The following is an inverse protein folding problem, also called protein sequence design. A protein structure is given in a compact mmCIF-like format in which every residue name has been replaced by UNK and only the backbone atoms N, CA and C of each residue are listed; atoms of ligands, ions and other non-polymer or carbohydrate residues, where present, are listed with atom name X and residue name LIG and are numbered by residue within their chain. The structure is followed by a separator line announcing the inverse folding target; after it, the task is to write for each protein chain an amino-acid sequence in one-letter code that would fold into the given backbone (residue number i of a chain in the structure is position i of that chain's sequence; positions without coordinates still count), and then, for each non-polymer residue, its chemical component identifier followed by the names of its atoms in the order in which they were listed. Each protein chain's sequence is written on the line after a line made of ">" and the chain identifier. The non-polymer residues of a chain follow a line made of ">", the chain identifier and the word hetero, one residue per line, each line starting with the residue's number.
data_IF_171175338289
#
_entry.id   IF_171175338289
#
_cell.length_a   1.000
_cell.length_b   1.000
_cell.length_c   1.000
_cell.angle_alpha   90.00
_cell.angle_beta   90.00
_cell.angle_gamma   90.00
#
_symmetry.space_group_name_H-M   'P 1'
#
loop_
_entity.id
_entity.type
_entity.pdbx_description
1 polymer ?
#
# COMPACT_ATOMS: atom_id res chain seq x y z
N UNK A 1 -16.30 -13.90 -17.09
CA UNK A 1 -15.00 -13.78 -18.21
C UNK A 1 -14.49 -12.65 -17.65
N UNK A 2 -13.38 -12.61 -17.89
CA UNK A 2 -12.35 -11.43 -17.46
C UNK A 2 -11.71 -11.26 -18.37
N UNK A 3 -11.35 -9.30 -18.59
CA UNK A 3 -10.62 -8.70 -19.91
C UNK A 3 -9.83 -7.79 -19.47
N UNK A 4 -8.71 -8.02 -19.87
CA UNK A 4 -7.90 -6.31 -20.29
C UNK A 4 -7.98 -5.56 -21.55
N UNK A 5 -8.47 -4.39 -21.03
CA UNK A 5 -8.25 -3.42 -22.43
C UNK A 5 -7.42 -2.03 -21.85
N UNK A 6 -7.28 -0.89 -22.92
CA UNK A 6 -6.89 0.45 -22.81
C UNK A 6 -8.19 0.95 -23.36
N UNK A 7 -8.30 2.37 -22.50
CA UNK A 7 -9.39 3.42 -22.58
C UNK A 7 -8.37 3.93 -23.62
N UNK A 8 -9.08 4.54 -24.67
CA UNK A 8 -8.79 5.63 -25.73
C UNK A 8 -8.48 6.70 -25.45
N UNK A 9 -8.47 7.47 -24.31
CA UNK A 9 -8.00 8.68 -23.96
C UNK A 9 -8.05 8.79 -22.39
N UNK A 10 -8.04 9.80 -21.87
CA UNK A 10 -8.04 10.33 -20.42
C UNK A 10 -9.45 10.04 -19.55
N UNK A 11 -9.12 8.92 -19.01
CA UNK A 11 -10.10 8.31 -18.22
C UNK A 11 -10.74 9.11 -16.41
N UNK A 12 -11.52 9.05 -16.54
CA UNK A 12 -12.54 9.81 -15.27
C UNK A 12 -12.32 8.21 -14.59
N UNK A 13 -11.51 7.95 -13.94
CA UNK A 13 -11.26 6.95 -13.31
C UNK A 13 -12.43 6.37 -11.78
N UNK A 14 -13.52 7.91 -11.26
CA UNK A 14 -14.28 7.56 -10.36
C UNK A 14 -15.50 7.26 -11.06
N UNK A 15 -16.07 7.96 -12.11
CA UNK A 15 -17.14 7.84 -13.00
C UNK A 15 -16.88 6.46 -13.42
N UNK A 16 -15.68 5.42 -13.87
CA UNK A 16 -15.43 4.14 -14.27
C UNK A 16 -15.90 3.25 -13.31
N UNK A 17 -15.31 3.35 -12.75
CA UNK A 17 -15.37 2.67 -11.08
C UNK A 17 -17.06 2.94 -10.57
N UNK A 18 -17.72 3.78 -10.88
CA UNK A 18 -19.14 3.94 -10.34
C UNK A 18 -19.91 3.21 -11.34
N UNK A 19 -19.33 3.49 -12.75
CA UNK A 19 -19.94 2.79 -14.03
C UNK A 19 -19.89 1.08 -13.52
N UNK A 20 -18.79 0.70 -13.31
CA UNK A 20 -18.58 -0.68 -13.08
C UNK A 20 -19.51 -1.19 -11.68
N UNK A 21 -19.52 -0.84 -10.48
CA UNK A 21 -20.60 -1.43 -9.39
C UNK A 21 -21.63 -1.24 -10.03
N UNK A 22 -22.70 -0.08 -10.81
CA UNK A 22 -24.00 -0.55 -11.29
C UNK A 22 -24.13 -1.46 -12.20
N UNK A 23 -22.99 -2.31 -13.15
CA UNK A 23 -22.51 -2.95 -14.31
C UNK A 23 -22.38 -4.75 -13.69
N UNK A 24 -21.88 -4.15 -11.82
CA UNK A 24 -21.85 -5.64 -11.22
C UNK A 24 -20.45 -6.10 -11.71
N UNK A 25 -19.72 -5.27 -12.48
CA UNK A 25 -18.57 -6.02 -12.70
C UNK A 25 -17.60 -5.27 -11.47
N UNK A 26 -16.44 -6.39 -11.58
CA UNK A 26 -15.10 -6.73 -10.53
C UNK A 26 -13.86 -6.33 -11.27
N UNK A 27 -12.97 -5.81 -10.80
CA UNK A 27 -12.04 -5.73 -11.37
C UNK A 27 -11.06 -4.24 -11.02
N UNK A 28 -10.20 -3.39 -12.11
CA UNK A 28 -9.90 -2.27 -11.25
C UNK A 28 -9.45 -1.62 -13.05
N UNK A 29 -9.46 -0.58 -12.70
CA UNK A 29 -8.92 0.82 -13.89
C UNK A 29 -7.38 1.36 -13.28
N UNK A 30 -6.54 1.63 -13.94
CA UNK A 30 -5.39 2.40 -13.54
C UNK A 30 -5.72 3.68 -14.66
N UNK A 31 -4.95 5.04 -13.86
CA UNK A 31 -5.44 6.53 -14.52
C UNK A 31 -4.13 6.52 -15.63
N UNK A 32 -3.96 5.50 -16.23
CA UNK A 32 -3.15 5.33 -17.15
C UNK A 32 -4.06 4.73 -18.54
N UNK A 33 -5.66 4.80 -18.06
CA UNK A 33 -6.28 3.95 -19.34
C UNK A 33 -6.46 2.26 -18.69
N UNK A 34 -5.70 1.82 -18.64
CA UNK A 34 -5.76 0.25 -18.04
C UNK A 34 -6.59 -0.27 -17.92
N UNK A 35 -7.83 -0.90 -18.03
CA UNK A 35 -8.70 -1.73 -17.34
C UNK A 35 -8.30 -3.18 -16.79
N UNK A 36 -8.77 -3.42 -15.88
CA UNK A 36 -8.79 -5.41 -15.70
C UNK A 36 -10.46 -5.67 -15.52
N UNK A 37 -11.46 -6.02 -16.37
CA UNK A 37 -13.17 -6.21 -16.21
C UNK A 37 -13.15 -7.67 -15.61
N UNK A 38 -13.88 -8.18 -14.98
CA UNK A 38 -14.67 -9.37 -14.88
C UNK A 38 -15.77 -9.59 -14.30
N UNK A 39 -16.76 -9.97 -14.72
CA UNK A 39 -18.28 -10.03 -14.73
C UNK A 39 -19.15 -11.50 -15.82
N UNK A 40 -19.95 -11.06 -16.03
CA UNK A 40 -20.94 -11.64 -17.28
C UNK A 40 -20.01 -10.91 -18.34
N UNK A 41 -20.31 -11.57 -19.51
CA UNK A 41 -20.10 -11.24 -20.64
C UNK A 41 -20.56 -9.50 -21.24
N UNK A 42 -21.95 -9.45 -20.95
CA UNK A 42 -23.05 -8.60 -21.68
C UNK A 42 -22.16 -7.50 -20.46
N UNK A 43 -22.22 -7.54 -18.97
CA UNK A 43 -21.62 -6.16 -18.17
C UNK A 43 -20.16 -5.82 -18.19
N UNK A 44 -19.49 -7.09 -18.51
CA UNK A 44 -17.78 -6.66 -19.09
C UNK A 44 -17.94 -5.78 -20.38
N UNK A 45 -18.44 -6.19 -21.27
CA UNK A 45 -18.38 -5.58 -22.79
C UNK A 45 -19.22 -4.10 -22.85
N UNK A 46 -20.40 -3.94 -22.07
CA UNK A 46 -20.69 -2.68 -21.37
C UNK A 46 -19.92 -1.20 -20.69
N UNK A 47 -18.58 -1.87 -19.96
CA UNK A 47 -17.59 -1.43 -19.37
C UNK A 47 -16.71 -0.91 -20.18
N UNK A 48 -16.57 -1.92 -21.49
CA UNK A 48 -15.68 -1.37 -22.11
C UNK A 48 -15.62 -0.41 -22.87
N UNK A 49 -17.22 -0.75 -23.49
CA UNK A 49 -17.76 0.32 -24.31
C UNK A 49 -17.63 1.57 -23.42
N UNK A 50 -18.13 1.52 -21.93
CA UNK A 50 -17.97 2.94 -21.85
C UNK A 50 -16.64 3.44 -21.68
N UNK A 51 -15.55 2.86 -21.72
CA UNK A 51 -14.61 3.23 -21.38
C UNK A 51 -13.65 3.76 -22.74
N UNK A 52 -14.73 3.84 -23.96
CA UNK A 52 -14.11 3.94 -25.23
C UNK A 52 -13.04 3.28 -25.47
N UNK A 53 -12.50 2.32 -24.88
CA UNK A 53 -11.63 1.14 -25.75
C UNK A 53 -11.30 1.53 -26.96
N UNK A 54 -9.95 1.46 -27.73
CA UNK A 54 -9.44 1.56 -29.12
C UNK A 54 -9.54 -0.03 -29.40
N UNK A 55 -9.66 -1.16 -28.44
CA UNK A 55 -9.54 -2.31 -28.60
C UNK A 55 -10.92 -2.91 -28.19
N UNK A 56 -11.19 -4.57 -28.38
CA UNK A 56 -12.46 -4.89 -27.67
C UNK A 56 -11.64 -5.61 -26.63
N UNK A 57 -10.36 -5.71 -26.09
CA UNK A 57 -10.03 -6.42 -24.83
C UNK A 57 -9.20 -7.44 -25.15
N UNK A 58 -8.20 -8.12 -24.39
CA UNK A 58 -7.90 -9.39 -24.37
C UNK A 58 -8.61 -10.22 -23.08
N UNK A 59 -8.45 -11.45 -23.62
CA UNK A 59 -8.61 -12.28 -22.66
C UNK A 59 -7.70 -11.98 -21.15
N UNK A 60 -7.88 -11.99 -20.28
CA UNK A 60 -7.39 -12.53 -19.00
C UNK A 60 -7.33 -13.55 -18.15
N UNK A 61 -6.73 -13.80 -16.89
CA UNK A 61 -6.92 -14.46 -15.64
C UNK A 61 -7.61 -13.50 -14.95
N UNK A 62 -8.58 -14.43 -13.96
CA UNK A 62 -9.40 -14.09 -12.96
C UNK A 62 -9.04 -13.87 -12.30
N UNK A 63 -8.46 -12.41 -11.75
CA UNK A 63 -7.57 -12.40 -10.05
C UNK A 63 -8.94 -12.50 -8.86
N UNK A 64 -10.17 -12.74 -9.31
CA UNK A 64 -11.15 -12.91 -8.35
C UNK A 64 -11.57 -11.39 -7.16
N UNK A 65 -11.37 -10.39 -7.86
CA UNK A 65 -11.90 -9.32 -7.53
C UNK A 65 -13.44 -8.95 -6.67
N UNK A 66 -13.55 -8.94 -5.58
CA UNK A 66 -14.61 -8.86 -4.80
C UNK A 66 -15.66 -7.56 -4.96
N UNK A 67 -15.16 -6.58 -5.63
CA UNK A 67 -15.51 -5.57 -6.17
C UNK A 67 -14.78 -4.45 -7.19
N UNK A 68 -14.69 -3.40 -8.12
CA UNK A 68 -14.18 -2.79 -9.36
C UNK A 68 -13.48 -2.19 -8.31
N UNK A 69 -12.48 -1.41 -7.98
CA UNK A 69 -10.94 -0.48 -7.80
C UNK A 69 -10.29 0.50 -8.92
N UNK A 70 -9.88 1.31 -7.78
CA UNK A 70 -8.50 2.14 -9.14
C UNK A 70 -7.63 1.74 -8.50
N UNK A 71 -6.50 1.30 -9.34
CA UNK A 71 -5.00 0.68 -9.67
C UNK A 71 -3.85 1.59 -9.53
N UNK A 72 -3.55 1.78 -9.16
CA UNK A 72 -2.00 2.51 -9.83
C UNK A 72 -1.90 4.00 -9.85
N UNK A 73 -2.96 4.79 -8.52
CA UNK A 73 -3.15 6.00 -7.99
C UNK A 73 -1.95 6.43 -7.30
N UNK A 74 -0.71 7.25 -7.97
CA UNK A 74 0.31 7.60 -6.72
C UNK A 74 -0.48 8.51 -5.56
N UNK A 75 0.04 7.94 -4.48
CA UNK A 75 -0.55 8.53 -3.35
C UNK A 75 0.23 9.56 -2.30
N UNK A 76 1.42 9.01 -2.45
CA UNK A 76 2.43 9.93 -1.62
C UNK A 76 4.04 9.05 -1.62
N UNK A 77 4.44 9.95 -1.14
CA UNK A 77 5.66 9.40 -0.32
C UNK A 77 5.54 8.07 1.11
N UNK A 78 6.37 7.36 1.40
CA UNK A 78 6.30 6.36 2.62
C UNK A 78 8.01 6.39 3.36
N UNK A 79 8.12 6.19 4.66
CA UNK A 79 9.26 6.12 5.13
C UNK A 79 9.14 4.87 6.04
N UNK A 80 10.01 4.51 6.57
CA UNK A 80 10.37 3.49 7.69
C UNK A 80 11.29 3.85 7.97
N UNK A 81 11.07 4.09 9.67
CA UNK A 81 12.31 4.47 10.21
C UNK A 81 12.64 3.09 11.58
N UNK A 82 13.68 2.86 11.41
CA UNK A 82 13.87 1.63 12.55
C UNK A 82 13.67 2.54 13.99
N UNK A 83 13.32 2.01 15.16
CA UNK A 83 13.81 3.04 16.40
C UNK A 83 14.13 2.19 17.46
N UNK A 84 15.14 2.38 17.99
CA UNK A 84 15.24 2.00 19.59
C UNK A 84 14.78 3.40 20.22
N UNK A 85 13.74 3.00 20.64
CA UNK A 85 13.25 4.00 22.24
C UNK A 85 13.75 3.07 23.41
N UNK A 86 12.72 3.34 24.14
CA UNK A 86 12.24 2.48 25.37
C UNK A 86 12.59 0.65 25.67
N UNK A 87 11.36 0.70 23.80
CA UNK A 87 11.84 -0.28 23.00
C UNK A 87 11.72 -0.45 21.40
N UNK A 88 12.52 -1.78 20.88
CA UNK A 88 12.57 -1.37 19.42
C UNK A 88 11.64 -1.90 18.92
N UNK A 89 10.97 -0.90 17.68
CA UNK A 89 10.22 -0.80 16.68
C UNK A 89 10.79 0.18 15.86
N UNK A 90 9.72 -0.49 14.44
CA UNK A 90 9.46 0.40 13.40
C UNK A 90 8.53 1.31 13.04
N UNK A 91 8.89 2.39 12.63
CA UNK A 91 7.56 3.29 12.54
C UNK A 91 7.32 3.43 11.07
N UNK A 92 5.83 2.54 10.61
CA UNK A 92 6.09 3.26 8.99
C UNK A 92 4.89 4.01 9.08
N UNK A 93 5.09 5.07 7.85
CA UNK A 93 4.27 6.53 7.69
C UNK A 93 4.05 6.67 6.08
N UNK A 94 3.15 6.81 6.59
CA UNK A 94 2.39 6.94 4.62
C UNK A 94 2.17 8.10 4.56
N UNK A 95 2.38 9.41 3.71
CA UNK A 95 1.60 10.50 3.27
C UNK A 95 0.73 10.51 2.60
N UNK A 96 -0.76 10.86 3.77
CA UNK A 96 -1.98 11.28 3.65
C UNK A 96 -2.61 12.65 3.89
N UNK A 97 -3.32 13.21 2.69
CA UNK A 97 -3.71 14.57 2.89
C UNK A 97 -2.82 15.52 3.58
N UNK A 98 -1.34 15.52 2.92
CA UNK A 98 -0.12 16.02 3.16
C UNK A 98 0.64 16.04 4.77
N UNK A 99 0.11 15.18 5.80
CA UNK A 99 0.48 14.38 6.95
C UNK A 99 1.06 12.88 6.81
N UNK A 100 2.22 12.72 7.88
CA UNK A 100 2.51 11.22 7.98
C UNK A 100 1.86 10.71 9.08
N UNK A 101 0.60 9.80 8.09
CA UNK A 101 -0.20 8.50 9.31
C UNK A 101 0.63 7.57 9.68
N UNK A 102 1.38 7.79 10.40
CA UNK A 102 1.81 6.92 11.24
C UNK A 102 1.59 5.90 12.17
N UNK A 103 1.93 4.11 12.54
CA UNK A 103 2.33 3.44 12.52
C UNK A 103 3.55 3.00 13.30
N UNK A 104 3.39 2.73 14.64
CA UNK A 104 5.06 1.61 14.96
C UNK A 104 4.42 0.26 15.44
N UNK A 105 5.44 -0.71 14.35
CA UNK A 105 5.71 -1.37 14.55
C UNK A 105 6.24 -2.52 14.76
N UNK A 106 6.03 -3.15 16.85
CA UNK A 106 7.12 -3.51 16.90
C UNK A 106 8.15 -4.71 16.74
N UNK A 107 7.43 -5.48 15.63
CA UNK A 107 8.68 -6.80 15.13
C UNK A 107 8.89 -6.42 13.36
N UNK A 108 8.98 -5.32 12.91
CA UNK A 108 9.10 -4.35 11.81
C UNK A 108 8.09 -5.21 10.93
N UNK A 109 8.13 -4.83 9.44
CA UNK A 109 7.76 -5.24 8.38
C UNK A 109 8.09 -6.83 7.82
N UNK A 110 6.66 -7.44 7.50
CA UNK A 110 7.56 -8.71 6.81
C UNK A 110 7.43 -8.90 5.56
N UNK A 111 7.57 -9.94 4.28
CA UNK A 111 7.44 -10.09 3.28
C UNK A 111 7.04 -11.38 3.16
N UNK A 112 6.78 -12.08 3.72
CA UNK A 112 5.72 -13.08 4.29
C UNK A 112 4.42 -12.62 3.87
N UNK A 113 3.08 -13.56 2.89
CA UNK A 113 1.46 -13.22 3.70
C UNK A 113 1.01 -13.90 4.51
N UNK A 114 1.93 -14.75 4.92
CA UNK A 114 0.90 -15.55 6.56
C UNK A 114 1.34 -14.72 7.54
N UNK A 115 2.63 -14.07 7.57
CA UNK A 115 2.92 -12.90 8.77
C UNK A 115 1.98 -12.23 9.22
N UNK A 116 1.20 -11.58 10.02
CA UNK A 116 0.37 -10.64 10.83
C UNK A 116 1.40 -9.51 11.23
N UNK A 117 1.70 -8.90 10.85
CA UNK A 117 2.33 -7.94 12.14
C UNK A 117 1.47 -6.99 12.95
N UNK A 118 1.79 -6.54 14.21
CA UNK A 118 0.94 -5.69 14.79
C UNK A 118 1.40 -4.29 14.19
N UNK A 119 1.03 -3.17 14.27
CA UNK A 119 0.62 -2.20 13.86
C UNK A 119 0.09 -1.26 14.46
N UNK A 120 0.71 -0.29 15.59
CA UNK A 120 -0.35 0.39 16.58
C UNK A 120 0.30 2.02 15.66
N UNK A 121 -1.38 2.62 15.83
CA UNK A 121 -1.43 4.14 15.33
C UNK A 121 -1.00 4.52 16.40
N UNK A 122 -0.11 5.90 15.88
CA UNK A 122 0.16 6.49 16.65
C UNK A 122 0.23 8.17 15.86
N UNK A 123 0.52 9.41 16.63
CA UNK A 123 0.21 10.54 16.03
C UNK A 123 0.86 11.06 14.76
N UNK A 124 0.22 11.42 13.97
CA UNK A 124 0.62 12.10 13.15
C UNK A 124 2.12 13.07 13.08
N UNK A 125 2.79 12.70 11.87
CA UNK A 125 4.21 12.98 11.96
C UNK A 125 4.54 14.33 10.49
N UNK A 126 5.17 15.37 10.54
CA UNK A 126 5.36 16.27 9.39
C UNK A 126 5.90 15.38 8.80
N UNK A 127 6.21 15.97 7.38
CA UNK A 127 6.96 15.35 6.53
C UNK A 127 8.39 15.34 6.20
N UNK A 128 8.73 16.89 7.14
CA UNK A 128 10.00 17.37 7.37
C UNK A 128 10.68 16.04 8.28
N UNK A 129 10.42 15.34 9.06
CA UNK A 129 10.84 13.94 9.94
C UNK A 129 11.01 12.84 8.97
N UNK A 130 10.81 12.44 7.74
CA UNK A 130 10.75 11.53 6.77
C UNK A 130 12.31 11.27 6.52
N UNK A 131 13.28 12.38 6.86
CA UNK A 131 14.61 12.25 6.19
C UNK A 131 15.94 11.99 7.68
N UNK A 132 15.10 12.51 8.54
CA UNK A 132 15.81 12.17 10.16
C UNK A 132 16.18 10.70 10.53
N UNK A 133 17.53 10.90 10.64
CA UNK A 133 18.49 9.95 11.17
C UNK A 133 19.34 10.26 12.47
N UNK A 134 19.47 10.08 13.26
CA UNK A 134 20.47 10.24 14.41
C UNK A 134 19.77 9.84 15.41
N UNK A 135 20.99 9.67 17.02
CA UNK A 135 20.67 9.89 18.61
C UNK A 135 18.94 10.58 19.27
N UNK A 136 18.49 9.83 19.44
CA UNK A 136 17.63 10.62 20.10
C UNK A 136 17.18 9.87 22.07
N UNK A 137 17.24 10.84 23.05
CA UNK A 137 16.82 10.35 24.10
C UNK A 137 17.52 9.22 24.71
N UNK A 138 18.91 8.42 24.66
CA UNK A 138 18.96 7.60 25.13
C UNK A 138 19.33 6.38 24.04
N UNK A 139 18.42 6.59 22.82
CA UNK A 139 18.49 5.29 21.77
C UNK A 139 18.80 6.29 20.43
N UNK A 140 17.65 5.88 19.43
CA UNK A 140 18.40 6.41 17.97
C UNK A 140 17.29 6.08 16.97
N UNK A 141 17.65 6.90 15.41
CA UNK A 141 16.63 6.11 14.60
C UNK A 141 17.31 6.39 13.44
N UNK A 142 17.07 5.19 12.42
CA UNK A 142 18.02 5.48 11.28
C UNK A 142 16.10 5.07 10.38
N UNK A 143 16.42 5.46 9.38
CA UNK A 143 15.79 5.62 7.96
C UNK A 143 15.76 4.32 7.12
N UNK A 144 15.29 3.35 7.44
CA UNK A 144 14.95 1.73 7.46
C UNK A 144 14.81 2.04 5.74
N UNK A 145 13.77 2.01 5.33
CA UNK A 145 13.29 2.26 3.65
C UNK A 145 12.61 3.29 3.76
N UNK A 146 12.46 3.79 2.24
CA UNK A 146 11.56 4.54 1.98
C UNK A 146 10.95 4.56 0.35
N UNK A 147 10.14 5.35 -0.33
CA UNK A 147 9.67 5.28 -1.71
C UNK A 147 8.85 6.18 -1.89
N UNK A 148 7.95 5.50 -2.65
CA UNK A 148 7.02 5.92 -3.08
C UNK A 148 5.84 4.67 -2.74
N UNK A 149 4.16 5.27 -2.42
CA UNK A 149 3.17 4.43 -2.88
C UNK A 149 2.24 4.53 -3.82
N UNK A 150 1.25 3.65 -3.72
CA UNK A 150 0.17 4.08 -4.91
C UNK A 150 -0.55 3.19 -3.99
N UNK A 151 -1.81 4.33 -3.79
CA UNK A 151 -3.32 3.64 -2.72
C UNK A 151 -3.49 2.34 -3.61
N UNK A 152 -4.00 0.62 -3.17
CA UNK A 152 -4.87 0.33 -3.89
C UNK A 152 -6.02 0.05 -2.63
N UNK A 153 -6.79 -1.13 -3.46
CA UNK A 153 -8.19 -1.53 -2.95
C UNK A 153 -9.51 -0.62 -3.59
N UNK A 154 -10.30 -0.61 -2.47
CA UNK A 154 -11.78 -0.24 -3.49
C UNK A 154 -12.28 1.27 -2.74
N UNK A 155 -11.68 1.38 -1.23
CA UNK A 155 -12.12 3.42 -0.85
C UNK A 155 -10.47 3.96 -1.10
N UNK A 156 -10.81 5.06 -1.64
CA UNK A 156 -9.98 6.31 -1.42
C UNK A 156 -9.38 6.47 -0.26
N UNK A 157 -7.97 6.82 -0.48
CA UNK A 157 -7.50 7.40 0.91
C UNK A 157 -8.14 8.96 1.42
N UNK A 158 -8.33 9.63 2.42
CA UNK A 158 -7.93 9.10 3.77
C UNK A 158 -9.22 8.01 3.63
N UNK A 159 -10.50 7.94 3.93
CA UNK A 159 -11.65 6.91 3.94
C UNK A 159 -11.13 5.85 4.19
N UNK A 160 -10.33 5.05 2.98
CA UNK A 160 -10.28 3.75 3.46
C UNK A 160 -9.84 3.66 4.61
N UNK A 161 -8.94 4.39 5.46
CA UNK A 161 -8.27 4.52 6.87
C UNK A 161 -9.25 4.25 8.08
N UNK A 162 -10.27 5.16 7.61
CA UNK A 162 -11.51 5.76 8.41
C UNK A 162 -12.15 4.13 8.81
N UNK A 163 -12.81 3.66 7.54
CA UNK A 163 -13.49 2.53 7.22
C UNK A 163 -12.09 0.91 8.06
N UNK A 164 -11.04 1.41 8.39
CA UNK A 164 -10.41 0.36 9.23
C UNK A 164 -9.74 -0.57 8.01
N UNK A 165 -9.69 -0.27 6.58
CA UNK A 165 -9.05 -1.40 5.79
C UNK A 165 -8.90 -0.45 5.02
N UNK A 166 -6.75 -0.03 4.28
CA UNK A 166 -6.50 0.32 3.18
C UNK A 166 -5.69 -0.53 2.83
N UNK A 167 -5.09 -0.81 1.39
CA UNK A 167 -4.55 -1.33 0.74
C UNK A 167 -3.97 -0.77 -0.16
N UNK A 168 -2.47 -0.85 -0.01
CA UNK A 168 -1.54 0.13 -1.07
C UNK A 168 -0.16 -0.91 -1.84
N UNK A 169 0.26 -0.28 -2.31
CA UNK A 169 1.41 -0.39 -3.26
C UNK A 169 2.72 0.05 -2.68
N UNK A 170 3.63 -0.45 -2.27
CA UNK A 170 4.78 0.10 -1.78
C UNK A 170 6.24 0.04 -3.09
N UNK A 171 6.66 0.96 -3.75
CA UNK A 171 7.99 0.91 -4.18
C UNK A 171 9.02 2.03 -3.51
N UNK A 172 9.36 0.96 -2.17
CA UNK A 172 10.90 1.31 -1.44
C UNK A 172 12.00 0.65 -2.08
N UNK A 173 13.07 0.48 -1.28
CA UNK A 173 14.22 -0.09 -1.58
C UNK A 173 14.06 -1.85 -1.06
N UNK A 174 13.40 -1.54 0.30
CA UNK A 174 13.08 -3.14 0.69
C UNK A 174 11.87 -3.32 0.57
N UNK A 175 10.85 -2.56 0.78
CA UNK A 175 9.60 -3.09 0.48
C UNK A 175 8.82 -3.13 -0.60
N UNK A 176 8.71 -4.00 -1.14
CA UNK A 176 7.77 -3.77 -2.75
C UNK A 176 6.64 -4.39 -2.87
N UNK A 177 5.87 -4.41 -3.72
CA UNK A 177 4.57 -4.99 -3.69
C UNK A 177 3.40 -4.14 -3.16
N UNK A 178 2.21 -5.32 -2.75
CA UNK A 178 1.14 -4.88 -2.01
C UNK A 178 0.87 -5.01 -0.51
N UNK A 179 0.48 -4.28 0.36
CA UNK A 179 0.25 -4.43 1.36
C UNK A 179 -1.04 -4.47 1.64
N UNK A 180 -1.61 -4.75 3.22
CA UNK A 180 -2.75 -4.26 3.59
C UNK A 180 -2.81 -3.46 5.13
N UNK A 181 -3.36 -2.75 5.58
CA UNK A 181 -3.49 -2.09 7.01
C UNK A 181 -4.97 -2.29 7.38
N UNK A 182 -5.34 -3.51 8.09
CA UNK A 182 -6.73 -4.05 8.55
C UNK A 182 -6.70 -3.76 10.60
N UNK A 183 -7.29 -2.84 10.85
CA UNK A 183 -8.49 -2.31 12.14
C UNK A 183 -8.61 -4.04 12.70
N UNK A 184 -8.13 -3.88 13.70
CA UNK A 184 -8.65 -5.23 14.60
C UNK A 184 -9.72 -4.74 15.66
N UNK A 185 -9.18 -3.40 16.37
CA UNK A 185 -10.17 -3.02 17.47
C UNK A 185 -10.01 -1.17 17.12
N UNK A 186 -11.16 -0.56 17.58
CA UNK A 186 -11.07 1.11 17.94
C UNK A 186 -10.76 1.14 19.46
N UNK A 187 -10.02 1.59 19.28
CA UNK A 187 -9.49 1.59 21.23
C UNK A 187 -8.68 3.38 21.25
N UNK A 188 -8.41 3.46 22.54
CA UNK A 188 -8.01 4.74 22.19
C UNK A 188 -6.15 5.18 21.35
N UNK A 189 -5.63 4.27 21.79
CA UNK A 189 -4.77 3.74 20.35
C UNK A 189 -4.81 2.25 19.54
N UNK A 190 -5.52 3.19 18.15
CA UNK A 190 -6.14 1.86 17.02
C UNK A 190 -5.21 0.48 17.10
N UNK A 191 -5.43 -0.31 17.14
CA UNK A 191 -4.76 -1.76 17.36
C UNK A 191 -5.13 -1.75 15.49
N UNK A 192 -4.03 -2.11 14.45
CA UNK A 192 -3.94 -2.65 12.84
C UNK A 192 -3.03 -3.76 12.65
N UNK A 193 -3.47 -4.57 11.96
CA UNK A 193 -2.15 -5.23 11.64
C UNK A 193 -1.85 -5.20 9.83
N UNK A 194 -0.90 -4.93 9.48
CA UNK A 194 0.15 -5.08 8.79
C UNK A 194 0.30 -6.26 8.13
N UNK A 195 0.01 -6.47 6.62
CA UNK A 195 0.29 -7.54 6.56
C UNK A 195 0.23 -7.69 4.83
N UNK A 196 1.42 -8.35 4.37
CA UNK A 196 2.01 -8.20 3.12
C UNK A 196 0.96 -9.07 2.09
N UNK A 197 0.69 -8.74 0.99
CA UNK A 197 -0.12 -9.39 0.04
C UNK A 197 0.52 -10.85 -1.04
N UNK A 198 0.00 -11.33 -1.33
CA UNK A 198 0.50 -12.47 -2.47
C UNK A 198 0.56 -11.64 -3.96
N UNK A 199 1.65 -11.63 -4.09
CA UNK A 199 2.51 -11.26 -5.15
C UNK A 199 3.53 -11.51 -5.42
N UNK A 200 3.94 -11.31 -6.58
CA UNK A 200 5.32 -11.54 -6.60
C UNK A 200 6.32 -11.24 -6.05
N UNK A 201 6.28 -10.22 -5.35
CA UNK A 201 7.28 -9.66 -4.25
C UNK A 201 7.43 -10.06 -3.32
N UNK A 202 6.11 -10.96 -3.07
CA UNK A 202 6.45 -11.90 -1.62
C UNK A 202 7.20 -12.89 -1.40
N UNK A 203 7.83 -13.11 -0.37
CA UNK A 203 8.96 -14.15 0.45
C UNK A 203 8.60 -14.22 1.56
N UNK A 204 7.97 -15.46 1.28
CA UNK A 204 7.73 -16.63 2.40
C UNK A 204 9.20 -16.93 3.22
N UNK A 205 8.34 -17.28 4.80
CA UNK A 205 9.68 -17.55 5.56
C UNK A 205 10.88 -16.35 5.48
N UNK A 206 10.70 -15.46 4.85
CA UNK A 206 11.78 -14.82 5.40
C UNK A 206 11.76 -13.43 6.31
N UNK A 207 12.91 -12.91 6.86
CA UNK A 207 12.81 -11.63 7.71
C UNK A 207 13.49 -10.45 7.03
N UNK A 208 12.67 -10.02 6.41
CA UNK A 208 13.82 -8.22 6.09
C UNK A 208 14.49 -7.76 6.76
N UNK A 209 13.96 -7.40 7.85
CA UNK A 209 14.39 -6.77 9.00
C UNK A 209 15.19 -7.41 9.06
N UNK A 210 15.64 -8.29 9.84
CA UNK A 210 16.88 -9.28 9.45
C UNK A 210 18.15 -9.01 8.34
N UNK A 211 17.57 -9.95 7.28
CA UNK A 211 18.74 -9.40 6.41
C UNK A 211 18.99 -8.29 5.51
N UNK A 212 18.39 -7.43 6.14
CA UNK A 212 18.69 -5.59 5.25
C UNK A 212 18.41 -5.27 6.75
N UNK A 213 18.93 -4.86 7.60
CA UNK A 213 18.98 -3.43 8.75
C UNK A 213 19.92 -2.90 8.44
N UNK A 214 20.42 -2.44 7.52
CA UNK A 214 21.12 -0.78 7.11
C UNK A 214 20.02 0.05 7.19
N UNK A 215 20.73 1.69 7.02
CA UNK A 215 19.97 2.65 6.60
C UNK A 215 20.13 2.60 5.09
N UNK A 216 18.88 2.64 4.87
CA UNK A 216 19.27 3.09 2.99
C UNK A 216 19.55 4.77 2.36
N UNK A 217 19.39 5.92 3.96
CA UNK A 217 20.23 7.08 3.50
C UNK A 217 21.30 6.84 3.97
N UNK A 218 22.06 6.06 4.94
CA UNK A 218 23.43 6.27 5.27
C UNK A 218 24.52 5.07 5.12
N UNK A 219 23.26 4.07 4.68
CA UNK A 219 24.11 2.53 4.47
C UNK A 219 24.68 1.89 6.00
N UNK A 220 24.55 2.81 7.24
CA UNK A 220 24.57 2.24 8.83
C UNK A 220 23.47 1.52 9.27
N UNK A 221 23.41 0.75 10.21
CA UNK A 221 23.35 -0.09 11.24
C UNK A 221 22.49 0.90 12.05
N UNK A 222 21.71 0.49 13.11
CA UNK A 222 20.99 1.33 14.04
C UNK A 222 22.26 0.90 15.06
N UNK A 223 22.95 -0.25 15.30
CA UNK A 223 24.06 -0.59 16.06
C UNK A 223 24.92 0.32 15.85
N UNK A 224 25.59 0.33 14.44
CA UNK A 224 26.49 1.20 14.44
C UNK A 224 26.63 2.79 14.46
N UNK A 225 25.11 3.23 14.59
CA UNK A 225 24.82 4.57 15.00
C UNK A 225 24.64 4.99 16.27
N UNK A 226 24.52 3.83 17.20
CA UNK A 226 24.33 3.88 18.39
C UNK A 226 25.85 3.67 19.37
N UNK A 227 26.73 2.94 18.65
CA UNK A 227 27.83 2.89 18.98
C UNK A 227 28.46 1.47 19.73
#
# INVERSE_FOLDING_TARGET
>A
MALRAAAGGAVDHEAVASRARDLGVMGWVRPTGEVHAEGSPDAVEALIAFLGCDDAGERAKVEGHEQFGIRGVPAGVFVVQEHQATAHHYDLRLEVDGVMRSWAVPKGPSLDPAVKRLAVQVEDHSLGYNDFEGTLGGGGVIVWDRGTYEQGGRVAWPEALERGHAVFVLHGEKLRGGFALQRTRPAAKPQWLLIKRKDDEARPGTDIAAERPESVASGRTLAELLG
#
